data_IF_744644552588
#
_entry.id   IF_744644552588
#
_cell.length_a   1.000
_cell.length_b   1.000
_cell.length_c   1.000
_cell.angle_alpha   90.00
_cell.angle_beta   90.00
_cell.angle_gamma   90.00
#
_symmetry.space_group_name_H-M   'P 1'
#
loop_
_entity.id
_entity.type
_entity.pdbx_description
1 polymer ?
#
# COMPACT_ATOMS: atom_id res chain seq x y z
N UNK A 1 19.07 -6.41 -2.03
CA UNK A 1 19.90 -6.33 -2.99
C UNK A 1 18.47 -7.32 -3.92
N UNK A 2 18.37 -6.73 -4.62
CA UNK A 2 17.06 -7.42 -6.18
C UNK A 2 18.19 -8.28 -6.92
N UNK A 3 18.33 -9.32 -6.94
CA UNK A 3 19.04 -10.02 -8.30
C UNK A 3 18.94 -9.29 -9.62
N UNK A 4 20.26 -9.39 -10.56
CA UNK A 4 20.02 -8.72 -12.09
C UNK A 4 18.99 -10.23 -12.90
N UNK A 5 18.54 -11.26 -12.38
CA UNK A 5 17.53 -12.28 -12.64
C UNK A 5 16.62 -12.10 -12.39
N UNK A 6 15.85 -10.95 -11.19
CA UNK A 6 14.15 -10.51 -10.52
C UNK A 6 14.36 -9.20 -11.82
N UNK A 7 15.30 -8.68 -12.73
CA UNK A 7 14.71 -7.50 -13.06
C UNK A 7 13.74 -8.17 -14.64
N UNK A 8 13.26 -9.31 -14.71
CA UNK A 8 12.40 -9.77 -15.19
C UNK A 8 11.45 -10.44 -14.72
N UNK A 9 10.46 -9.78 -13.86
CA UNK A 9 9.20 -9.68 -13.44
C UNK A 9 8.40 -10.41 -13.81
N UNK A 10 8.02 -11.85 -13.95
CA UNK A 10 6.64 -12.67 -14.20
C UNK A 10 5.99 -12.06 -13.97
N UNK A 11 5.41 -10.91 -13.99
CA UNK A 11 4.08 -10.27 -13.43
C UNK A 11 2.72 -10.93 -14.45
N UNK A 12 3.05 -11.32 -15.10
CA UNK A 12 1.94 -12.43 -16.09
C UNK A 12 1.90 -13.18 -15.63
N UNK A 13 2.72 -13.85 -14.75
CA UNK A 13 2.07 -15.32 -14.11
C UNK A 13 2.23 -15.31 -12.21
N UNK A 14 1.76 -14.04 -12.52
CA UNK A 14 1.44 -13.82 -10.97
C UNK A 14 -0.33 -14.29 -10.84
N UNK A 15 -0.90 -14.59 -10.17
CA UNK A 15 -2.14 -15.43 -9.80
C UNK A 15 -3.49 -14.51 -9.69
N UNK A 16 -3.42 -13.09 -10.37
CA UNK A 16 -3.71 -11.94 -10.15
C UNK A 16 -4.96 -12.70 -10.75
N UNK A 17 -6.45 -11.83 -10.48
CA UNK A 17 -7.74 -11.87 -11.15
C UNK A 17 -7.53 -11.40 -12.61
N UNK A 18 -7.36 -10.46 -12.72
CA UNK A 18 -7.06 -9.69 -13.50
C UNK A 18 -5.78 -9.56 -14.07
N UNK A 19 -5.46 -9.55 -15.38
CA UNK A 19 -4.36 -9.19 -16.45
C UNK A 19 -3.89 -8.11 -16.07
N UNK A 20 -2.98 -7.67 -15.94
CA UNK A 20 -2.40 -5.96 -16.04
C UNK A 20 -1.69 -5.60 -17.38
N UNK A 21 -1.92 -4.49 -17.82
CA UNK A 21 -1.62 -3.77 -18.95
C UNK A 21 -0.06 -3.73 -19.17
N UNK A 22 0.31 -3.59 -20.79
CA UNK A 22 1.93 -3.26 -20.61
C UNK A 22 2.14 -2.11 -19.72
N UNK A 23 1.51 -1.42 -19.26
CA UNK A 23 2.23 -0.08 -18.72
C UNK A 23 1.88 -0.21 -17.19
N UNK A 24 1.00 -0.75 -16.73
CA UNK A 24 0.72 -0.90 -15.54
C UNK A 24 1.69 -2.10 -15.19
N UNK A 25 2.68 -3.11 -15.79
CA UNK A 25 3.53 -4.04 -15.49
C UNK A 25 4.74 -2.90 -15.48
N UNK A 26 4.96 -1.92 -15.93
CA UNK A 26 6.48 -1.23 -16.24
C UNK A 26 5.73 -0.41 -15.40
N UNK A 27 4.98 0.45 -14.69
CA UNK A 27 4.94 1.14 -13.21
C UNK A 27 5.50 0.22 -12.02
N UNK A 28 4.83 -1.33 -12.16
CA UNK A 28 5.03 -2.16 -10.71
C UNK A 28 6.82 -1.96 -11.13
N UNK A 29 7.51 -2.33 -12.08
CA UNK A 29 8.86 -2.66 -12.30
C UNK A 29 9.82 -1.08 -11.98
N UNK A 30 8.61 0.27 -12.54
CA UNK A 30 9.76 1.18 -12.07
C UNK A 30 9.77 1.49 -10.38
N UNK A 31 8.59 1.30 -9.65
CA UNK A 31 8.11 1.24 -8.33
C UNK A 31 9.31 0.42 -7.73
N UNK A 32 9.51 -0.49 -8.11
CA UNK A 32 10.86 -1.67 -7.35
C UNK A 32 12.34 -1.21 -8.04
N UNK A 33 12.48 -0.70 -8.78
CA UNK A 33 13.40 0.00 -9.21
C UNK A 33 13.75 1.03 -8.26
N UNK A 34 13.10 1.69 -8.07
CA UNK A 34 12.82 2.82 -7.17
C UNK A 34 13.40 2.53 -5.65
N UNK A 35 12.39 1.53 -5.32
CA UNK A 35 12.75 0.60 -4.05
C UNK A 35 14.15 0.29 -3.70
N UNK A 36 14.95 0.50 -4.78
CA UNK A 36 16.46 -0.41 -4.76
C UNK A 36 17.47 1.36 -4.41
N UNK A 37 17.02 2.11 -5.10
CA UNK A 37 17.92 3.65 -5.59
C UNK A 37 18.01 4.04 -3.63
N UNK A 38 17.77 3.38 -2.67
CA UNK A 38 17.42 4.12 -1.41
C UNK A 38 16.77 5.47 -0.93
N UNK A 39 16.15 5.44 -2.38
CA UNK A 39 14.72 6.64 -1.93
C UNK A 39 13.84 6.54 -1.24
N UNK A 40 14.05 7.80 -0.01
CA UNK A 40 12.98 7.79 0.81
C UNK A 40 11.73 7.69 0.19
N UNK A 41 11.40 8.50 -1.06
CA UNK A 41 9.63 8.76 -1.47
C UNK A 41 10.17 9.04 -2.86
N UNK A 42 8.51 8.27 -3.46
CA UNK A 42 8.78 8.70 -4.79
C UNK A 42 7.33 8.99 -5.43
N UNK A 43 7.05 9.86 -6.74
CA UNK A 43 5.78 10.23 -7.00
C UNK A 43 5.47 9.33 -8.63
N UNK A 44 4.30 8.86 -8.36
CA UNK A 44 3.54 8.72 -9.83
C UNK A 44 2.78 9.60 -10.75
N UNK A 45 3.05 10.00 -11.59
CA UNK A 45 2.92 11.27 -11.94
C UNK A 45 1.81 10.94 -13.19
N UNK A 46 1.17 9.54 -13.48
CA UNK A 46 0.72 9.41 -14.96
C UNK A 46 -0.83 9.62 -14.73
N UNK A 47 -1.49 9.97 -15.93
CA UNK A 47 -2.28 10.50 -15.93
C UNK A 47 -3.46 9.80 -15.48
N UNK A 48 -4.74 10.79 -15.19
CA UNK A 48 -5.77 9.69 -14.56
C UNK A 48 -6.30 8.50 -15.09
N UNK A 49 -6.93 7.42 -14.90
CA UNK A 49 -7.12 6.02 -15.44
C UNK A 49 -6.03 5.60 -16.35
N UNK A 50 -5.02 5.81 -15.93
CA UNK A 50 -3.66 4.48 -16.33
C UNK A 50 -3.22 3.65 -15.71
N UNK A 51 -4.47 3.58 -14.91
CA UNK A 51 -4.51 2.13 -13.70
C UNK A 51 -3.36 2.06 -12.36
N UNK A 52 -3.04 3.16 -11.98
CA UNK A 52 -2.50 3.16 -10.32
C UNK A 52 -2.27 2.38 -9.65
N UNK A 53 -3.90 2.50 -9.16
CA UNK A 53 -4.59 1.18 -8.69
C UNK A 53 -3.38 0.06 -8.74
N UNK A 54 -4.50 -0.54 -9.46
CA UNK A 54 -4.05 -1.95 -10.04
C UNK A 54 -2.08 -2.18 -10.11
N UNK A 55 -1.41 -1.16 -10.37
CA UNK A 55 -0.06 -1.63 -10.24
C UNK A 55 0.56 -1.34 -8.95
N UNK A 56 -0.30 -0.98 -8.19
CA UNK A 56 0.03 -0.81 -6.46
C UNK A 56 -0.41 -1.88 -5.81
N UNK A 57 -1.14 -2.52 -6.53
CA UNK A 57 -1.93 -3.42 -5.80
C UNK A 57 -0.90 -4.65 -5.97
N UNK A 58 -0.73 -5.29 -7.36
CA UNK A 58 0.41 -5.88 -8.04
C UNK A 58 1.25 -5.97 -7.11
N UNK A 59 2.12 -4.89 -6.72
CA UNK A 59 3.21 -4.76 -6.47
C UNK A 59 3.38 -5.07 -5.30
N UNK A 60 2.34 -4.72 -4.47
CA UNK A 60 2.06 -5.19 -2.83
C UNK A 60 1.69 -6.88 -2.68
N UNK A 61 1.55 -7.45 -3.38
CA UNK A 61 1.30 -8.63 -3.72
C UNK A 61 2.23 -9.71 -4.16
N UNK A 62 3.05 -9.02 -5.09
CA UNK A 62 4.68 -9.24 -5.39
C UNK A 62 5.53 -9.07 -4.47
N UNK A 63 5.27 -8.49 -3.97
CA UNK A 63 6.51 -8.31 -2.76
C UNK A 63 5.76 -9.07 -1.55
N UNK A 64 4.90 -9.19 -0.80
CA UNK A 64 4.37 -9.55 0.17
C UNK A 64 4.10 -11.41 0.09
N UNK A 65 3.96 -12.05 -1.22
CA UNK A 65 3.29 -12.87 -1.25
C UNK A 65 4.43 -13.81 -2.24
N UNK A 66 4.78 -13.07 -3.13
CA UNK A 66 5.37 -13.82 -4.22
C UNK A 66 7.48 -13.91 -3.55
N UNK A 67 7.64 -12.68 -3.14
CA UNK A 67 9.64 -12.05 -3.15
C UNK A 67 9.72 -12.50 -1.39
N UNK A 68 8.79 -12.08 -0.79
CA UNK A 68 9.04 -12.29 0.54
C UNK A 68 8.02 -12.74 1.74
N UNK A 69 7.60 -13.75 1.30
CA UNK A 69 6.30 -14.68 1.72
C UNK A 69 6.70 -14.75 2.98
N UNK A 70 8.04 -14.99 3.36
CA UNK A 70 7.87 -15.36 4.64
C UNK A 70 8.18 -13.86 6.10
N UNK A 71 8.05 -12.90 5.58
CA UNK A 71 8.09 -11.63 6.12
C UNK A 71 7.19 -11.00 6.30
N UNK A 72 6.21 -10.79 7.12
CA UNK A 72 4.62 -9.78 7.51
C UNK A 72 5.38 -8.00 7.00
N UNK A 73 4.74 -7.77 5.90
CA UNK A 73 4.84 -6.39 5.65
C UNK A 73 3.45 -5.45 5.62
N UNK A 74 3.36 -4.73 6.37
CA UNK A 74 1.86 -4.16 6.53
C UNK A 74 2.30 -2.57 5.57
N UNK A 75 0.99 -2.94 4.59
CA UNK A 75 1.52 -1.51 3.32
C UNK A 75 -0.23 -0.81 4.15
N UNK A 76 0.30 0.71 4.11
CA UNK A 76 -0.75 1.80 3.82
C UNK A 76 -0.93 2.12 2.80
N UNK A 77 -2.45 2.14 2.36
CA UNK A 77 -3.12 2.93 1.38
C UNK A 77 -3.68 4.03 1.82
N UNK A 78 -3.89 5.48 1.68
CA UNK A 78 -3.93 6.46 2.35
C UNK A 78 -4.89 7.41 0.83
N UNK A 79 -6.14 7.21 0.98
CA UNK A 79 -6.62 7.71 0.02
C UNK A 79 -8.01 8.88 0.68
N UNK A 80 -8.33 10.09 -0.40
CA UNK A 80 -9.80 10.70 -0.46
C UNK A 80 -11.14 9.64 0.09
N UNK A 81 -11.95 10.39 0.82
CA UNK A 81 -12.87 9.36 1.15
C UNK A 81 -13.81 9.12 0.03
N UNK A 82 -14.13 9.76 -0.90
CA UNK A 82 -14.85 9.63 -1.80
C UNK A 82 -14.54 8.28 -2.62
N UNK A 83 -13.45 7.99 -2.47
CA UNK A 83 -12.89 7.26 -3.35
C UNK A 83 -12.57 6.06 -2.67
N UNK A 84 -12.50 5.66 -1.44
CA UNK A 84 -12.49 4.86 -0.51
C UNK A 84 -12.99 3.11 -1.05
N UNK A 85 -14.06 3.21 -1.55
CA UNK A 85 -14.85 2.26 -1.77
C UNK A 85 -14.72 1.85 -3.54
N UNK A 86 -13.98 2.56 -4.27
CA UNK A 86 -12.82 2.27 -5.43
C UNK A 86 -12.00 1.35 -5.69
N UNK A 87 -11.27 1.76 -4.25
CA UNK A 87 -10.45 1.10 -3.40
C UNK A 87 -10.90 -0.06 -3.13
N UNK A 88 -11.59 0.10 -2.28
CA UNK A 88 -12.58 -1.72 -1.91
C UNK A 88 -12.67 -2.51 -2.72
N UNK A 89 -13.09 -2.35 -3.67
CA UNK A 89 -14.00 -2.71 -4.96
C UNK A 89 -12.87 -3.04 -6.09
N UNK A 90 -11.82 -2.48 -5.96
CA UNK A 90 -10.27 -2.55 -6.68
C UNK A 90 -9.59 -3.65 -6.70
N UNK A 91 -9.75 -3.55 -5.30
CA UNK A 91 -8.89 -4.97 -4.26
C UNK A 91 -9.45 -6.15 -3.78
N UNK A 92 -10.78 -6.01 -3.95
CA UNK A 92 -12.52 -7.25 -4.50
C UNK A 92 -11.75 -8.22 -5.82
N UNK A 93 -11.72 -7.18 -6.77
CA UNK A 93 -11.46 -7.10 -7.83
C UNK A 93 -9.91 -8.21 -8.57
N UNK A 94 -9.16 -7.59 -7.97
CA UNK A 94 -7.99 -8.01 -8.18
C UNK A 94 -7.49 -9.50 -7.63
N UNK A 95 -7.76 -9.51 -6.10
CA UNK A 95 -6.97 -10.57 -5.32
C UNK A 95 -8.01 -11.53 -5.70
N UNK A 96 -9.63 -11.23 -5.30
CA UNK A 96 -10.71 -11.93 -5.36
C UNK A 96 -10.85 -12.84 -4.13
N UNK A 97 -12.25 -13.92 -4.69
CA UNK A 97 -12.37 -15.02 -3.40
C UNK A 97 -11.27 -16.03 -3.58
N UNK A 98 -10.65 -16.34 -5.17
CA UNK A 98 -9.83 -17.80 -5.18
C UNK A 98 -8.44 -17.16 -4.57
N UNK A 99 -8.69 -17.16 -2.81
CA UNK A 99 -7.82 -17.44 -2.02
C UNK A 99 -6.06 -16.71 -2.45
N UNK A 100 -5.92 -15.87 -2.90
CA UNK A 100 -4.66 -14.79 -2.91
C UNK A 100 -5.08 -14.03 -1.63
N UNK A 101 -4.71 -15.13 -0.16
CA UNK A 101 -4.61 -14.11 1.00
C UNK A 101 -3.68 -13.27 1.17
N UNK A 102 -4.05 -11.75 0.24
CA UNK A 102 -4.16 -10.72 0.64
C UNK A 102 -4.99 -10.21 1.54
N UNK A 103 -4.63 -9.85 3.26
CA UNK A 103 -6.08 -9.76 4.21
C UNK A 103 -5.33 -8.11 4.41
N UNK A 104 -6.86 -7.32 3.79
CA UNK A 104 -7.20 -5.80 4.46
C UNK A 104 -7.67 -5.71 5.35
N UNK A 105 -7.47 -4.51 5.65
CA UNK A 105 -8.61 -3.75 6.89
C UNK A 105 -8.67 -2.49 6.12
N UNK A 106 -9.61 -1.71 6.34
CA UNK A 106 -10.37 -0.56 6.62
C UNK A 106 -9.93 0.06 8.26
N UNK A 107 -9.79 1.27 8.02
CA UNK A 107 -9.74 1.85 9.11
C UNK A 107 -10.05 3.81 8.85
N UNK A 108 -11.82 3.74 8.93
CA UNK A 108 -12.11 4.94 8.61
C UNK A 108 -13.28 4.98 9.40
N UNK A 109 -13.61 4.80 10.69
CA UNK A 109 -14.02 5.17 11.93
C UNK A 109 -13.24 5.29 12.98
N UNK A 110 -13.70 6.19 14.01
CA UNK A 110 -12.81 6.25 15.20
C UNK A 110 -12.81 4.79 16.44
N UNK A 111 -13.88 3.93 16.14
CA UNK A 111 -13.92 2.79 17.17
C UNK A 111 -12.80 2.12 16.37
N UNK A 112 -12.76 1.70 15.18
CA UNK A 112 -11.33 1.01 14.34
C UNK A 112 -10.03 1.18 14.99
N UNK A 113 -10.06 2.89 15.31
CA UNK A 113 -8.93 3.33 16.07
C UNK A 113 -8.92 3.08 17.23
N UNK A 114 -9.30 3.24 17.60
CA UNK A 114 -9.60 2.66 19.44
C UNK A 114 -8.88 1.14 19.60
N UNK A 115 -9.29 0.15 18.66
CA UNK A 115 -9.47 -0.89 18.67
C UNK A 115 -7.84 -1.54 18.53
N UNK A 116 -7.25 -0.33 17.60
CA UNK A 116 -5.63 -0.99 18.03
C UNK A 116 -4.59 -0.22 19.17
N UNK A 117 -5.43 0.55 19.76
CA UNK A 117 -4.98 1.00 20.83
C UNK A 117 -5.21 -0.55 22.16
N UNK A 118 -5.84 -1.31 21.94
CA UNK A 118 -6.39 -2.36 22.99
C UNK A 118 -5.45 -3.34 22.75
N UNK A 119 -5.30 -3.14 21.21
CA UNK A 119 -4.54 -4.55 20.54
C UNK A 119 -3.57 -4.22 18.68
N UNK A 120 -2.69 -3.53 19.33
CA UNK A 120 -1.64 -3.40 17.95
C UNK A 120 -1.16 -4.61 17.25
N UNK A 121 -1.35 -5.77 17.67
CA UNK A 121 -1.23 -6.70 17.16
C UNK A 121 -1.92 -7.11 15.75
N UNK A 122 -2.75 -6.73 16.34
CA UNK A 122 -3.93 -6.97 14.72
C UNK A 122 -3.31 -6.88 13.53
N UNK A 123 -2.77 -5.55 13.67
CA UNK A 123 -2.47 -4.95 12.29
C UNK A 123 -1.54 -5.96 11.96
N UNK A 124 -0.97 -6.39 12.59
CA UNK A 124 0.43 -7.33 11.92
C UNK A 124 -0.27 -8.71 11.42
N UNK A 125 -1.61 -8.95 11.18
CA UNK A 125 -2.30 -9.78 10.46
C UNK A 125 -2.95 -8.91 9.26
N UNK A 126 -2.70 -8.19 8.52
CA UNK A 126 -3.11 -7.53 7.57
C UNK A 126 -1.90 -7.21 6.85
N UNK A 127 -2.00 -7.44 5.71
CA UNK A 127 -1.25 -6.70 4.37
C UNK A 127 -1.09 -5.66 4.29
N UNK A 128 -2.60 -5.15 3.95
CA UNK A 128 -2.82 -3.64 4.20
C UNK A 128 -3.71 -3.21 4.87
N UNK A 129 -3.42 -1.54 5.11
CA UNK A 129 -4.58 -1.35 6.01
C UNK A 129 -4.66 -0.06 4.86
N UNK A 130 -6.03 0.01 4.48
CA UNK A 130 -7.10 1.20 4.11
C UNK A 130 -7.20 2.15 4.83
N UNK A 131 -7.00 3.44 5.19
CA UNK A 131 -7.62 4.97 5.42
C UNK A 131 -7.89 5.59 5.16
N UNK A 132 -8.15 7.00 5.15
CA UNK A 132 -8.82 8.08 4.65
C UNK A 132 -8.11 9.26 5.01
N UNK A 133 -7.79 10.17 4.58
CA UNK A 133 -6.86 11.19 4.34
C UNK A 133 -7.03 12.12 5.97
N UNK A 134 -8.61 12.31 6.40
CA UNK A 134 -9.45 12.51 7.34
C UNK A 134 -8.54 11.74 8.66
N UNK A 135 -8.65 10.48 8.82
CA UNK A 135 -8.20 9.49 10.16
C UNK A 135 -6.13 9.27 9.62
N UNK A 136 -5.53 9.65 8.63
CA UNK A 136 -4.13 9.29 8.66
C UNK A 136 -3.53 9.87 9.54
N UNK A 137 -4.07 11.59 9.67
CA UNK A 137 -2.95 12.29 11.31
C UNK A 137 -2.89 10.83 12.71
N UNK A 138 -4.26 10.85 12.67
CA UNK A 138 -4.73 10.21 14.38
C UNK A 138 -3.59 8.73 14.34
N UNK A 139 -3.92 8.19 12.94
CA UNK A 139 -3.71 6.21 12.96
C UNK A 139 -2.22 6.78 12.96
N UNK A 140 -1.57 7.75 12.19
CA UNK A 140 0.05 8.15 11.87
C UNK A 140 0.66 8.28 13.10
N UNK A 141 0.06 9.40 14.25
CA UNK A 141 0.04 9.58 15.50
C UNK A 141 0.35 7.73 16.77
N UNK A 142 -0.60 7.79 16.09
CA UNK A 142 -1.17 5.95 16.90
C UNK A 142 0.05 5.08 16.89
N UNK A 143 0.16 4.72 15.13
CA UNK A 143 1.48 4.21 14.95
C UNK A 143 2.60 4.54 15.92
N UNK A 144 2.86 5.53 15.29
CA UNK A 144 4.07 6.42 15.81
C UNK A 144 4.51 5.82 17.53
N UNK A 145 3.42 6.37 18.22
CA UNK A 145 3.31 5.79 20.18
C UNK A 145 2.97 4.70 20.27
N UNK A 146 2.79 4.04 19.46
CA UNK A 146 2.69 2.51 19.59
C UNK A 146 3.86 1.65 19.33
N UNK A 147 5.21 2.49 18.62
CA UNK A 147 6.31 2.15 17.51
C UNK A 147 6.36 0.87 16.65
N UNK A 148 5.32 0.92 15.96
CA UNK A 148 4.80 0.24 15.18
C UNK A 148 5.86 0.84 13.19
N UNK A 149 5.90 -0.15 12.72
CA UNK A 149 6.11 0.42 11.33
C UNK A 149 5.90 -0.57 10.37
N UNK A 150 5.58 0.49 9.74
CA UNK A 150 5.02 0.07 8.20
C UNK A 150 6.27 -0.21 7.40
N UNK A 151 5.75 -1.29 6.37
CA UNK A 151 6.69 -1.07 5.05
C UNK A 151 6.66 0.13 4.22
N UNK A 152 5.43 0.75 3.44
CA UNK A 152 5.22 1.45 2.79
C UNK A 152 3.91 2.14 3.11
N UNK A 153 4.02 3.78 2.74
CA UNK A 153 2.41 4.43 2.60
C UNK A 153 2.32 4.81 0.93
N UNK A 154 1.27 4.53 0.84
CA UNK A 154 1.00 4.84 -0.79
C UNK A 154 -0.43 6.28 -0.57
N UNK A 155 0.13 7.66 -1.12
CA UNK A 155 -1.50 8.30 -0.86
C UNK A 155 -1.49 8.22 -2.34
N UNK A 156 -3.21 8.33 -2.16
CA UNK A 156 -3.69 8.82 -3.72
C UNK A 156 -4.30 10.29 -3.48
N UNK A 157 -4.08 10.61 -5.17
CA UNK A 157 -4.37 12.15 -4.96
C UNK A 157 -3.62 13.44 -3.81
N UNK A 158 -2.67 13.00 -3.89
CA UNK A 158 -1.37 13.65 -2.77
C UNK A 158 -1.24 15.41 -2.90
N UNK A 159 -2.18 15.86 -4.13
CA UNK A 159 -2.42 17.36 -3.96
C UNK A 159 -4.05 17.52 -2.79
N UNK A 160 -4.53 16.65 -2.39
CA UNK A 160 -5.34 16.40 -1.38
C UNK A 160 -5.09 16.65 -0.21
N UNK A 161 -4.00 15.61 -0.18
CA UNK A 161 -3.22 15.44 1.36
C UNK A 161 -2.05 16.24 1.60
N UNK A 162 -1.47 17.19 0.23
CA UNK A 162 -0.62 18.41 1.10
C UNK A 162 -0.16 19.16 2.31
N UNK A 163 -1.38 19.32 3.23
CA UNK A 163 -1.78 19.50 4.55
C UNK A 163 -0.71 18.35 5.09
N UNK A 164 -1.50 17.32 5.05
CA UNK A 164 -0.82 15.71 6.15
C UNK A 164 0.55 15.61 5.67
N UNK A 165 1.09 15.77 4.88
CA UNK A 165 2.21 15.28 4.10
C UNK A 165 3.45 15.94 5.25
N UNK A 166 3.23 17.11 5.41
CA UNK A 166 4.01 18.44 6.37
C UNK A 166 4.08 17.69 7.78
N UNK A 167 2.96 17.08 8.47
CA UNK A 167 2.94 16.27 9.57
C UNK A 167 3.84 15.27 9.53
N UNK A 168 3.71 14.47 8.80
CA UNK A 168 4.33 12.83 8.76
C UNK A 168 5.60 13.16 8.19
N UNK A 169 6.04 13.78 7.66
CA UNK A 169 7.61 13.64 7.53
C UNK A 169 8.05 14.61 8.68
N UNK A 170 7.41 14.98 9.51
CA UNK A 170 8.22 15.84 11.11
C UNK A 170 8.31 14.67 12.40
N UNK A 171 7.28 13.44 12.20
CA UNK A 171 7.28 12.33 12.71
C UNK A 171 7.64 11.35 12.84
N UNK A 172 8.77 11.17 11.58
CA UNK A 172 9.77 10.00 11.02
C UNK A 172 10.88 9.92 12.33
N UNK A 173 11.78 9.65 13.30
CA UNK A 173 12.99 9.72 13.81
C UNK A 173 13.70 9.10 12.39
N UNK A 174 15.07 10.26 12.16
CA UNK A 174 16.00 9.65 11.77
C UNK A 174 17.07 8.55 12.86
#
# INVERSE_FOLDING_TARGET
MLNVQSQRIATERLPLQIKLMPHQRAMVYEMLMIENRDAAYAMMSDKPGAGKTYAVLALIYFLNKVMFPAKKHVNMIVVPYNICTQWKHSMEKIYGPSGLMIKYKTLTEYSEMMSLYIDPSVLMEYDILLTTSLYFDNLAKTLASLRLRLRRVFFDEADTIKSLLMTFILLLPY
#
